data_IF_670920397385
#
_entry.id   IF_670920397385
#
_cell.length_a   1.000
_cell.length_b   1.000
_cell.length_c   1.000
_cell.angle_alpha   90.00
_cell.angle_beta   90.00
_cell.angle_gamma   90.00
#
_symmetry.space_group_name_H-M   'P 1'
#
loop_
_entity.id
_entity.type
_entity.pdbx_description
1 polymer ?
#
# COMPACT_ATOMS: atom_id res chain seq x y z
N UNK A 1 16.79 62.18 -6.18
CA UNK A 1 16.65 61.95 -4.82
C UNK A 1 15.12 62.04 -4.30
N UNK A 2 14.37 61.08 -3.54
CA UNK A 2 15.51 59.27 -3.06
C UNK A 2 13.68 59.11 -2.81
N UNK A 3 13.57 57.61 -3.58
CA UNK A 3 13.23 56.70 -2.76
C UNK A 3 12.21 56.35 -1.66
N UNK A 4 10.93 56.06 -2.43
CA UNK A 4 9.72 55.56 -1.60
C UNK A 4 10.56 53.91 -2.06
N UNK A 5 10.82 53.32 -0.62
CA UNK A 5 11.58 51.68 -0.71
C UNK A 5 10.83 51.20 0.49
N UNK A 6 9.66 50.54 0.55
CA UNK A 6 9.96 49.11 1.15
C UNK A 6 10.12 48.72 2.77
N UNK A 7 8.62 48.49 3.11
CA UNK A 7 8.68 47.91 4.28
C UNK A 7 7.40 47.11 4.65
N UNK A 8 7.41 46.09 3.39
CA UNK A 8 6.88 44.83 3.63
C UNK A 8 7.07 43.89 4.32
N UNK A 9 7.34 43.38 5.80
CA UNK A 9 8.07 42.67 6.10
C UNK A 9 7.08 41.19 5.65
N UNK A 10 7.92 40.39 4.74
CA UNK A 10 7.96 39.06 4.41
C UNK A 10 8.22 38.34 5.29
N UNK A 11 7.37 37.55 5.95
CA UNK A 11 7.86 36.43 7.01
C UNK A 11 7.54 35.30 6.57
N UNK A 12 8.18 35.31 5.28
CA UNK A 12 8.40 33.84 4.49
C UNK A 12 9.18 32.41 5.70
N UNK A 13 8.00 31.85 6.65
CA UNK A 13 8.40 30.50 6.95
C UNK A 13 9.07 29.85 6.21
N UNK A 14 10.39 29.98 6.33
CA UNK A 14 11.40 28.67 5.79
C UNK A 14 11.19 27.50 6.88
N UNK A 15 10.26 27.22 6.31
CA UNK A 15 10.25 25.40 6.68
C UNK A 15 11.15 24.45 5.83
N UNK A 16 12.40 24.49 6.52
CA UNK A 16 13.76 23.60 6.96
C UNK A 16 13.16 22.23 6.00
N UNK A 17 13.31 22.21 5.05
CA UNK A 17 12.81 21.14 4.12
C UNK A 17 14.08 20.05 4.24
N UNK A 18 14.33 19.32 5.25
CA UNK A 18 15.08 18.37 5.30
C UNK A 18 15.28 17.46 4.45
N UNK A 19 16.72 16.70 3.84
CA UNK A 19 16.39 15.79 2.45
C UNK A 19 15.43 14.79 2.46
N UNK A 20 14.44 15.24 1.51
CA UNK A 20 13.71 14.11 0.62
C UNK A 20 13.27 13.01 1.54
N UNK A 21 12.29 12.38 1.62
CA UNK A 21 12.52 10.70 2.96
C UNK A 21 13.05 9.92 1.78
N UNK A 22 13.95 9.08 1.93
CA UNK A 22 14.61 7.98 0.48
C UNK A 22 13.17 7.06 0.54
N UNK A 23 12.24 7.16 -0.36
CA UNK A 23 11.44 6.18 -0.76
C UNK A 23 12.09 4.49 -1.12
N UNK A 24 11.85 3.97 -0.23
CA UNK A 24 12.21 2.48 -0.40
C UNK A 24 11.09 1.21 -0.10
N UNK A 25 11.37 0.25 -0.82
CA UNK A 25 10.30 -1.30 -1.28
C UNK A 25 9.83 -1.59 0.24
N UNK A 26 9.30 -2.33 1.16
CA UNK A 26 8.82 -3.34 1.82
C UNK A 26 10.54 -4.20 2.30
N UNK A 27 11.14 -4.23 1.01
CA UNK A 27 12.77 -5.03 1.28
C UNK A 27 13.81 -4.33 1.67
N UNK A 28 13.68 -3.13 1.79
CA UNK A 28 14.40 -1.47 2.08
C UNK A 28 15.42 -1.54 0.76
N UNK A 29 14.75 -1.83 -0.65
CA UNK A 29 15.80 -1.75 -1.49
C UNK A 29 15.13 -0.33 -2.43
N UNK A 30 15.82 0.86 -2.90
CA UNK A 30 15.49 2.17 -3.28
C UNK A 30 14.33 1.59 -4.26
N UNK A 31 13.24 2.25 -4.11
CA UNK A 31 11.87 2.31 -5.04
C UNK A 31 12.43 3.26 -6.43
N UNK A 32 12.28 2.15 -7.18
CA UNK A 32 12.64 2.41 -8.76
C UNK A 32 11.96 1.48 -9.46
N UNK A 33 10.52 2.30 -10.26
CA UNK A 33 9.90 1.57 -11.16
C UNK A 33 10.92 0.90 -12.60
N UNK A 34 10.61 -0.49 -12.71
CA UNK A 34 11.73 -0.69 -13.44
C UNK A 34 10.46 -1.82 -14.47
N UNK A 35 10.64 -1.60 -15.66
CA UNK A 35 9.86 -2.74 -16.71
C UNK A 35 10.53 -3.11 -17.80
N UNK A 36 10.48 -4.83 -17.30
CA UNK A 36 11.56 -5.53 -18.29
C UNK A 36 10.52 -6.05 -19.57
N UNK A 37 11.08 -5.93 -20.72
CA UNK A 37 10.69 -6.46 -21.78
C UNK A 37 11.16 -7.58 -22.20
N UNK A 38 10.11 -8.87 -22.06
CA UNK A 38 10.74 -9.82 -23.39
C UNK A 38 9.86 -10.35 -24.63
N UNK A 39 10.36 -10.66 -25.43
CA UNK A 39 9.61 -10.94 -26.91
C UNK A 39 8.79 -12.42 -26.65
N UNK A 40 7.62 -12.51 -26.79
CA UNK A 40 6.99 -14.11 -26.66
C UNK A 40 6.80 -14.81 -28.00
N UNK A 41 7.68 -15.83 -27.90
CA UNK A 41 7.82 -16.74 -29.47
C UNK A 41 6.59 -17.57 -29.33
N UNK A 42 5.89 -18.25 -28.35
CA UNK A 42 4.73 -18.84 -28.43
C UNK A 42 3.82 -18.67 -27.08
N UNK A 43 2.89 -18.04 -27.53
CA UNK A 43 2.16 -17.67 -26.23
C UNK A 43 1.28 -18.76 -25.48
N UNK A 44 0.70 -19.61 -26.56
CA UNK A 44 0.18 -20.66 -25.79
C UNK A 44 0.63 -21.33 -25.08
N UNK A 45 2.21 -21.74 -25.71
CA UNK A 45 3.03 -22.41 -24.17
C UNK A 45 3.27 -21.39 -23.23
N UNK A 46 3.72 -20.44 -23.19
CA UNK A 46 4.11 -19.39 -22.38
C UNK A 46 2.90 -19.56 -21.55
N UNK A 47 1.56 -19.03 -21.75
CA UNK A 47 0.41 -18.78 -20.77
C UNK A 47 0.31 -20.42 -19.71
N UNK A 48 0.66 -21.91 -20.57
CA UNK A 48 0.40 -22.77 -20.09
C UNK A 48 1.74 -23.20 -19.32
N UNK A 49 2.60 -22.56 -19.47
CA UNK A 49 4.04 -22.85 -18.45
C UNK A 49 3.63 -21.87 -17.72
N UNK A 50 3.27 -20.64 -16.99
CA UNK A 50 2.57 -20.08 -16.28
C UNK A 50 1.90 -20.69 -15.36
N UNK A 51 0.70 -20.88 -16.03
CA UNK A 51 -0.49 -22.10 -15.04
C UNK A 51 0.10 -22.61 -14.28
N UNK A 52 1.08 -23.15 -14.61
CA UNK A 52 1.66 -24.50 -13.62
C UNK A 52 2.55 -23.97 -12.42
N UNK A 53 2.79 -22.62 -12.23
CA UNK A 53 3.62 -22.07 -11.53
C UNK A 53 3.10 -21.42 -10.04
N UNK A 54 2.72 -21.63 -9.42
CA UNK A 54 2.30 -21.36 -7.89
C UNK A 54 2.87 -20.43 -7.49
N UNK A 55 4.35 -19.50 -8.13
CA UNK A 55 4.36 -18.64 -7.37
C UNK A 55 3.91 -17.17 -8.11
N UNK A 56 3.17 -17.27 -9.19
CA UNK A 56 2.51 -16.19 -10.12
C UNK A 56 1.11 -16.54 -10.03
N UNK A 57 0.43 -15.83 -9.52
CA UNK A 57 -1.47 -15.78 -9.16
C UNK A 57 -1.62 -15.08 -10.83
N UNK A 58 -2.55 -15.76 -11.17
CA UNK A 58 -3.43 -14.88 -12.70
C UNK A 58 -4.66 -14.98 -12.18
N UNK A 59 -4.69 -13.24 -12.48
CA UNK A 59 -5.83 -12.49 -12.75
C UNK A 59 -6.42 -12.87 -14.23
N UNK A 60 -7.75 -13.17 -14.29
CA UNK A 60 -8.69 -13.18 -15.18
C UNK A 60 -9.12 -11.99 -15.64
N UNK A 61 -9.54 -11.54 -14.61
CA UNK A 61 -9.59 -10.03 -14.89
C UNK A 61 -9.45 -9.34 -15.91
N UNK A 62 -7.64 -9.17 -15.29
CA UNK A 62 -7.25 -7.53 -16.10
C UNK A 62 -5.69 -8.76 -17.00
N UNK A 63 -6.21 -10.25 -17.64
CA UNK A 63 -5.29 -10.82 -18.24
C UNK A 63 -3.99 -10.60 -17.88
N UNK A 64 -3.99 -11.03 -16.54
CA UNK A 64 -2.16 -10.56 -15.66
C UNK A 64 -1.89 -11.41 -14.35
N UNK A 65 -0.62 -11.63 -14.75
CA UNK A 65 0.03 -12.60 -13.45
C UNK A 65 0.88 -11.51 -12.10
N UNK A 66 0.35 -11.85 -10.95
CA UNK A 66 0.99 -11.35 -10.09
C UNK A 66 2.04 -12.24 -9.24
N UNK A 67 3.17 -11.74 -9.06
CA UNK A 67 4.52 -12.40 -8.31
C UNK A 67 4.28 -11.81 -6.35
N UNK A 68 4.23 -13.14 -5.93
CA UNK A 68 3.50 -12.88 -4.81
C UNK A 68 5.09 -13.73 -3.72
N UNK A 69 5.14 -12.56 -2.63
CA UNK A 69 6.42 -12.90 -1.87
C UNK A 69 6.09 -14.50 -1.36
N UNK A 70 6.90 -15.08 -0.54
CA UNK A 70 6.61 -16.65 0.15
C UNK A 70 6.02 -16.40 1.53
N UNK A 71 4.81 -16.96 1.54
CA UNK A 71 4.23 -17.13 2.60
C UNK A 71 4.93 -17.18 4.17
N UNK A 72 4.72 -16.14 5.12
CA UNK A 72 5.58 -16.10 6.35
C UNK A 72 5.43 -17.18 7.21
N UNK A 73 6.45 -17.85 7.53
CA UNK A 73 6.45 -18.98 8.70
C UNK A 73 6.15 -18.65 9.71
N UNK A 74 6.02 -17.17 9.98
CA UNK A 74 5.18 -16.77 11.21
C UNK A 74 4.33 -16.25 11.79
N UNK A 75 4.02 -15.86 10.13
CA UNK A 75 2.91 -15.11 10.23
C UNK A 75 1.71 -15.83 8.93
N UNK A 76 1.31 -17.54 8.36
CA UNK A 76 0.51 -17.29 7.68
C UNK A 76 -0.30 -16.71 7.28
N UNK A 77 -1.26 -16.15 7.68
CA UNK A 77 -2.36 -15.59 7.73
C UNK A 77 -1.97 -13.78 7.41
N UNK A 78 -1.13 -13.66 7.56
CA UNK A 78 -0.95 -11.99 6.47
C UNK A 78 -1.08 -11.84 5.01
N UNK A 79 -1.17 -11.16 4.61
CA UNK A 79 -1.76 -10.83 3.26
C UNK A 79 -0.18 -10.87 2.85
N UNK A 80 -0.10 -10.94 1.53
CA UNK A 80 1.61 -11.63 0.91
C UNK A 80 1.82 -10.12 0.25
N UNK A 81 2.98 -9.61 0.44
CA UNK A 81 3.62 -8.64 -0.64
C UNK A 81 3.80 -8.85 -1.79
N UNK A 82 3.24 -8.03 -2.60
CA UNK A 82 3.48 -7.75 -4.31
C UNK A 82 4.75 -7.68 -4.66
N UNK A 83 5.26 -8.30 -5.21
CA UNK A 83 7.05 -8.07 -5.66
C UNK A 83 6.93 -7.67 -7.22
N UNK A 84 5.70 -7.64 -7.82
CA UNK A 84 5.93 -7.60 -9.17
C UNK A 84 4.69 -8.15 -9.90
N UNK A 85 4.20 -7.45 -10.93
CA UNK A 85 3.05 -8.20 -12.07
C UNK A 85 3.75 -8.08 -13.38
N UNK A 86 3.04 -8.70 -14.03
CA UNK A 86 3.23 -8.88 -15.30
C UNK A 86 1.98 -9.10 -16.34
N UNK A 87 2.16 -8.58 -17.68
CA UNK A 87 1.09 -9.49 -18.56
C UNK A 87 1.82 -9.51 -19.98
N UNK A 88 0.77 -10.48 -20.75
CA UNK A 88 1.30 -10.83 -22.33
C UNK A 88 0.61 -9.60 -23.19
N UNK A 89 1.05 -8.80 -23.87
CA UNK A 89 0.32 -8.23 -24.59
C UNK A 89 1.05 -7.90 -25.90
N UNK A 90 0.63 -7.48 -27.21
CA UNK A 90 1.24 -7.23 -28.56
C UNK A 90 2.35 -8.13 -28.97
N UNK A 91 2.65 -9.19 -28.69
CA UNK A 91 3.32 -10.54 -28.47
C UNK A 91 4.58 -10.34 -27.46
N UNK A 92 4.32 -9.18 -26.60
CA UNK A 92 5.59 -9.38 -25.34
C UNK A 92 5.07 -9.25 -23.70
N UNK A 93 5.59 -9.99 -23.20
CA UNK A 93 5.37 -10.48 -21.79
C UNK A 93 6.05 -8.89 -21.57
N UNK A 94 5.39 -8.24 -20.96
CA UNK A 94 5.66 -7.23 -19.65
C UNK A 94 5.26 -6.89 -18.12
N UNK A 95 6.64 -6.78 -17.42
CA UNK A 95 6.54 -6.91 -16.12
C UNK A 95 7.53 -5.91 -15.70
N UNK A 96 7.22 -5.80 -14.72
CA UNK A 96 6.81 -4.24 -14.01
C UNK A 96 7.47 -4.98 -11.92
N UNK A 97 8.33 -3.93 -11.56
CA UNK A 97 8.96 -4.40 -10.18
C UNK A 97 9.37 -2.96 -10.17
N UNK A 98 8.90 -2.48 -8.16
CA UNK A 98 9.27 -1.30 -8.17
C UNK A 98 10.90 -1.42 -7.49
N UNK A 99 12.03 -1.98 -8.00
CA UNK A 99 13.21 -2.43 -7.31
C UNK A 99 14.43 -2.68 -8.73
N UNK A 100 15.22 -2.29 -8.76
CA UNK A 100 16.23 -3.08 -9.63
C UNK A 100 16.51 -4.75 -9.26
N UNK A 101 16.34 -4.78 -8.04
CA UNK A 101 16.46 -6.54 -7.18
C UNK A 101 15.99 -7.01 -7.39
N UNK A 102 14.40 -6.78 -7.21
CA UNK A 102 13.51 -7.57 -7.65
C UNK A 102 12.85 -7.53 -9.13
N UNK A 103 13.13 -6.95 -10.48
CA UNK A 103 14.09 -7.17 -11.58
C UNK A 103 14.18 -7.55 -12.08
N UNK A 104 15.56 -8.26 -11.40
CA UNK A 104 16.72 -8.97 -11.57
C UNK A 104 16.10 -10.54 -11.10
N UNK A 105 15.69 -10.64 -9.88
CA UNK A 105 15.40 -11.43 -9.22
C UNK A 105 14.21 -12.32 -10.63
N UNK A 106 13.14 -11.29 -10.90
CA UNK A 106 11.89 -11.63 -11.86
C UNK A 106 12.16 -11.87 -13.14
N UNK A 107 13.09 -11.51 -13.42
CA UNK A 107 13.77 -11.91 -14.85
C UNK A 107 14.33 -13.46 -14.86
N UNK A 108 15.33 -13.31 -13.71
CA UNK A 108 15.68 -15.01 -13.52
C UNK A 108 14.98 -15.99 -13.35
N UNK A 109 13.81 -15.71 -12.48
CA UNK A 109 12.75 -16.67 -12.52
C UNK A 109 11.84 -16.70 -14.01
N UNK A 110 11.76 -15.65 -14.51
CA UNK A 110 10.72 -15.64 -16.31
C UNK A 110 12.08 -16.41 -17.36
N UNK A 111 13.21 -16.11 -16.91
CA UNK A 111 14.22 -16.73 -18.19
C UNK A 111 13.99 -18.49 -17.36
N UNK A 112 14.38 -18.93 -16.12
CA UNK A 112 14.54 -20.11 -16.14
C UNK A 112 13.00 -21.03 -16.13
N UNK A 113 11.84 -20.43 -16.53
CA UNK A 113 10.28 -21.41 -16.55
C UNK A 113 10.34 -21.48 -17.42
N UNK A 114 10.57 -20.25 -18.26
CA UNK A 114 9.95 -19.70 -19.66
C UNK A 114 10.97 -19.98 -21.16
N UNK A 115 12.77 -19.92 -20.28
CA UNK A 115 13.66 -20.00 -21.19
C UNK A 115 13.32 -20.00 -22.84
N UNK A 116 13.34 -20.60 -23.60
CA UNK A 116 13.16 -20.81 -25.11
C UNK A 116 11.87 -20.02 -25.63
N UNK A 117 10.67 -19.73 -24.88
CA UNK A 117 9.70 -19.03 -25.23
C UNK A 117 9.85 -17.81 -25.24
N UNK A 118 10.39 -16.98 -24.40
CA UNK A 118 11.07 -15.91 -24.27
C UNK A 118 12.27 -15.49 -24.53
N UNK A 119 12.13 -14.12 -25.33
CA UNK A 119 13.43 -13.44 -25.45
C UNK A 119 13.64 -12.41 -25.08
N UNK A 120 14.82 -11.81 -23.73
CA UNK A 120 14.86 -10.58 -23.42
C UNK A 120 15.31 -9.69 -24.44
N UNK A 121 14.01 -8.42 -24.74
CA UNK A 121 14.48 -7.69 -25.20
C UNK A 121 15.10 -6.11 -24.36
N UNK A 122 14.88 -5.88 -23.29
CA UNK A 122 15.23 -4.66 -22.65
C UNK A 122 14.36 -4.35 -21.43
N UNK A 123 15.51 -3.56 -20.49
CA UNK A 123 14.82 -3.06 -19.17
C UNK A 123 14.79 -1.64 -18.99
N UNK A 124 13.90 -0.77 -18.42
CA UNK A 124 13.63 0.34 -18.28
C UNK A 124 13.38 0.45 -16.99
N UNK A 125 13.83 1.81 -16.48
CA UNK A 125 14.16 2.18 -15.15
C UNK A 125 13.67 3.62 -15.41
N UNK A 126 13.13 4.20 -13.59
CA UNK A 126 11.90 5.18 -14.34
C UNK A 126 12.59 5.51 -12.45
N UNK A 127 12.87 6.84 -12.00
CA UNK A 127 12.61 7.37 -10.68
C UNK A 127 11.56 7.77 -10.54
N UNK A 128 10.84 7.47 -9.29
CA UNK A 128 9.20 7.76 -9.05
C UNK A 128 8.93 9.29 -9.09
N UNK A 129 10.32 10.09 -9.20
CA UNK A 129 9.90 11.79 -9.63
C UNK A 129 10.13 11.75 -10.96
N UNK A 130 10.41 10.69 -11.75
CA UNK A 130 10.42 11.22 -13.36
C UNK A 130 9.05 11.05 -13.89
N UNK A 131 7.96 11.19 -13.19
CA UNK A 131 6.42 11.12 -13.63
C UNK A 131 6.13 12.39 -14.11
N UNK A 132 5.50 13.16 -14.99
CA UNK A 132 4.72 14.28 -15.54
C UNK A 132 3.84 14.52 -14.13
N UNK A 133 4.07 15.68 -13.97
CA UNK A 133 3.18 16.20 -13.23
C UNK A 133 1.71 16.37 -13.43
N UNK A 134 0.89 15.60 -12.81
CA UNK A 134 -0.69 15.09 -13.34
C UNK A 134 -1.43 16.79 -13.39
N UNK A 135 -2.30 17.18 -14.87
CA UNK A 135 -3.05 18.15 -14.92
C UNK A 135 -3.89 18.45 -13.81
N UNK A 136 -4.00 19.52 -13.15
CA UNK A 136 -5.13 19.27 -11.88
C UNK A 136 -6.41 18.45 -13.11
N UNK A 137 -6.79 18.79 -14.22
CA UNK A 137 -8.08 18.04 -14.53
C UNK A 137 -7.60 16.29 -14.78
N UNK A 138 -6.46 16.07 -15.08
CA UNK A 138 -6.18 14.11 -14.92
C UNK A 138 -6.23 14.08 -12.79
N UNK A 139 -5.99 15.20 -12.38
CA UNK A 139 -5.54 14.76 -10.66
C UNK A 139 -7.12 14.27 -10.56
N UNK A 140 -8.58 15.15 -10.82
CA UNK A 140 -9.67 15.47 -10.60
C UNK A 140 -10.29 14.15 -11.23
N UNK A 141 -10.29 13.69 -12.44
CA UNK A 141 -10.35 12.58 -13.01
C UNK A 141 -9.97 10.99 -12.01
N UNK A 142 -8.99 10.85 -11.75
CA UNK A 142 -7.99 10.47 -10.72
C UNK A 142 -8.97 10.18 -9.75
N UNK A 143 -8.88 11.26 -8.87
CA UNK A 143 -10.11 10.99 -7.83
C UNK A 143 -11.95 10.89 -7.84
N UNK A 144 -12.34 11.14 -8.83
CA UNK A 144 -13.53 10.95 -8.94
C UNK A 144 -13.31 9.16 -9.38
N UNK A 145 -12.73 8.71 -10.11
CA UNK A 145 -12.33 7.46 -10.44
C UNK A 145 -11.63 6.51 -9.71
N UNK A 146 -11.36 7.16 -8.47
CA UNK A 146 -11.30 6.70 -7.23
C UNK A 146 -12.01 6.50 -6.14
N UNK A 147 -13.21 7.29 -6.17
CA UNK A 147 -14.47 7.99 -5.19
C UNK A 147 -15.03 6.85 -5.67
N UNK A 148 -15.54 6.79 -7.21
CA UNK A 148 -16.74 5.99 -8.12
C UNK A 148 -16.17 4.61 -7.17
N UNK A 149 -15.06 4.30 -7.41
CA UNK A 149 -14.82 2.54 -6.91
C UNK A 149 -15.04 2.79 -5.83
N UNK A 150 -14.54 3.66 -4.85
CA UNK A 150 -14.62 3.47 -2.96
C UNK A 150 -16.12 3.72 -2.80
N UNK A 151 -16.93 4.10 -3.51
CA UNK A 151 -18.52 4.37 -3.40
C UNK A 151 -19.21 2.85 -3.55
N UNK A 152 -18.78 1.64 -3.99
CA UNK A 152 -18.77 0.62 -4.81
C UNK A 152 -19.50 -0.11 -3.10
N UNK A 153 -20.69 -0.35 -2.40
CA UNK A 153 -21.47 -1.16 -1.43
C UNK A 153 -20.63 -2.42 -1.58
N UNK A 154 -20.04 -3.10 -2.08
CA UNK A 154 -19.32 -4.53 -1.97
C UNK A 154 -18.02 -3.96 -1.51
N UNK A 155 -17.47 -3.10 -2.45
CA UNK A 155 -16.23 -2.72 -1.81
C UNK A 155 -15.88 -2.11 -0.06
N UNK A 156 -17.23 -1.53 0.22
CA UNK A 156 -17.14 -0.76 1.18
C UNK A 156 -17.57 -1.84 2.31
N UNK A 157 -18.54 -2.56 1.88
CA UNK A 157 -18.43 -3.78 3.22
C UNK A 157 -17.69 -4.47 3.34
N UNK A 158 -16.20 -5.04 2.09
CA UNK A 158 -15.63 -5.29 2.65
C UNK A 158 -14.00 -5.09 2.92
N UNK A 159 -14.12 -3.76 2.82
CA UNK A 159 -13.37 -2.70 3.84
C UNK A 159 -13.97 -2.64 5.01
N UNK A 160 -15.18 -2.56 5.57
CA UNK A 160 -15.75 -2.52 6.89
C UNK A 160 -15.43 -3.89 7.53
N UNK A 161 -15.89 -4.80 7.25
CA UNK A 161 -15.73 -6.31 7.57
C UNK A 161 -13.97 -6.31 7.50
N UNK A 162 -12.83 -6.09 7.37
CA UNK A 162 -11.63 -6.17 7.12
C UNK A 162 -11.07 -4.99 8.57
N UNK A 163 -11.96 -3.93 8.61
CA UNK A 163 -11.50 -2.75 9.44
C UNK A 163 -11.71 -3.22 10.90
N UNK A 164 -12.84 -4.09 10.77
CA UNK A 164 -13.53 -4.11 12.38
C UNK A 164 -13.03 -5.32 12.99
N UNK A 165 -12.38 -6.40 11.83
CA UNK A 165 -11.51 -7.54 12.28
C UNK A 165 -10.57 -6.93 12.20
N UNK A 166 -9.76 -6.13 11.73
CA UNK A 166 -8.48 -5.67 12.56
C UNK A 166 -8.61 -4.90 13.93
N UNK A 167 -9.21 -4.14 14.09
CA UNK A 167 -9.82 -3.18 15.44
C UNK A 167 -10.56 -3.68 16.21
N UNK A 168 -11.33 -4.94 16.03
CA UNK A 168 -11.51 -5.54 17.12
C UNK A 168 -11.19 -6.86 17.72
N UNK A 169 -10.29 -7.70 16.68
CA UNK A 169 -9.82 -8.71 16.81
C UNK A 169 -8.65 -8.50 16.98
N UNK A 170 -7.92 -8.39 16.73
CA UNK A 170 -6.35 -8.00 16.45
C UNK A 170 -5.73 -6.86 16.96
N UNK A 171 -6.46 -5.71 17.46
CA UNK A 171 -5.91 -4.27 17.73
C UNK A 171 -5.86 -4.57 19.37
N UNK A 172 -6.78 -5.40 20.03
CA UNK A 172 -6.78 -5.55 21.12
C UNK A 172 -5.43 -6.54 21.81
N UNK A 173 -5.46 -7.72 20.91
CA UNK A 173 -3.95 -8.60 21.38
C UNK A 173 -2.75 -8.18 20.57
N UNK A 174 -2.90 -6.92 20.00
CA UNK A 174 -1.66 -6.81 19.80
C UNK A 174 -0.91 -5.60 20.58
N UNK A 175 0.64 -5.82 20.54
CA UNK A 175 1.35 -5.30 21.88
C UNK A 175 1.89 -4.09 20.82
N UNK A 176 1.60 -2.79 21.59
CA UNK A 176 1.49 -1.90 21.12
C UNK A 176 2.97 -0.92 21.66
N UNK A 177 3.93 -0.13 21.38
CA UNK A 177 5.21 0.57 21.76
C UNK A 177 4.46 1.65 22.62
N UNK A 178 3.15 2.48 22.23
CA UNK A 178 2.42 3.31 22.68
C UNK A 178 2.19 3.16 24.37
N UNK A 179 1.84 1.34 24.32
CA UNK A 179 1.27 1.13 25.72
C UNK A 179 2.51 0.23 26.35
N UNK A 180 3.93 0.44 26.12
CA UNK A 180 5.76 0.19 26.60
C UNK A 180 5.51 -1.59 26.08
N UNK A 181 4.59 -1.63 24.98
CA UNK A 181 5.19 -3.44 24.54
C UNK A 181 3.69 -3.78 25.16
N UNK A 182 2.87 -3.57 25.90
CA UNK A 182 1.72 -4.25 26.07
C UNK A 182 0.03 -4.37 25.57
N UNK A 183 -0.12 -5.19 25.35
CA UNK A 183 -2.14 -5.56 24.61
C UNK A 183 -2.79 -3.83 25.37
N UNK A 184 -4.01 -3.58 24.69
CA UNK A 184 -4.67 -2.85 25.40
C UNK A 184 -5.55 -3.69 26.08
N UNK A 185 -5.67 -5.11 25.95
CA UNK A 185 -6.55 -5.75 27.30
C UNK A 185 -5.52 -6.00 28.60
N UNK A 186 -4.56 -5.84 28.22
CA UNK A 186 -3.70 -5.95 29.50
C UNK A 186 -3.48 -4.46 29.73
N UNK A 187 -3.12 -3.23 29.48
CA UNK A 187 -3.36 -1.87 29.53
C UNK A 187 -4.46 -1.75 30.97
N UNK A 188 -5.70 -1.92 30.18
CA UNK A 188 -7.02 -1.46 30.50
C UNK A 188 -6.97 -1.80 32.29
N UNK A 189 -6.57 -2.57 32.71
CA UNK A 189 -6.42 -3.24 33.85
C UNK A 189 -5.84 -2.38 34.93
N UNK A 190 -5.22 -1.41 34.70
CA UNK A 190 -4.55 -0.48 35.47
C UNK A 190 -5.31 1.39 34.83
N UNK A 191 -5.54 1.76 35.86
CA UNK A 191 -5.75 3.34 35.34
C UNK A 191 -5.03 4.17 34.90
N UNK A 192 -3.93 4.32 34.76
CA UNK A 192 -2.83 4.43 33.85
C UNK A 192 -2.73 3.84 32.30
N UNK A 193 -3.17 2.76 32.44
CA UNK A 193 -2.95 2.21 30.90
C UNK A 193 -4.67 2.13 30.63
N UNK A 194 -5.79 1.97 31.06
CA UNK A 194 -7.06 2.79 30.69
C UNK A 194 -6.85 4.07 29.98
N UNK A 195 -6.68 5.09 30.68
CA UNK A 195 -6.71 6.44 30.26
C UNK A 195 -5.95 6.93 28.66
N UNK A 196 -4.48 5.69 28.52
CA UNK A 196 -4.34 5.67 27.58
C UNK A 196 -4.51 4.94 25.88
N UNK A 197 -5.24 3.80 26.86
CA UNK A 197 -5.98 3.18 25.72
C UNK A 197 -7.47 4.16 25.06
N UNK A 198 -8.21 4.67 26.41
CA UNK A 198 -9.12 5.76 26.05
C UNK A 198 -8.38 6.65 25.22
N UNK A 199 -7.68 7.16 25.29
CA UNK A 199 -6.99 8.46 23.93
C UNK A 199 -6.33 8.00 22.81
N UNK A 200 -5.94 6.40 22.83
CA UNK A 200 -5.87 5.99 21.47
C UNK A 200 -7.02 5.99 20.60
N UNK A 201 -7.88 5.53 21.25
CA UNK A 201 -9.43 5.12 20.43
C UNK A 201 -10.00 6.72 20.14
N UNK A 202 -9.54 6.98 21.18
CA UNK A 202 -10.78 8.96 20.51
C UNK A 202 -9.45 9.45 19.28
N UNK A 203 -8.47 9.06 19.54
CA UNK A 203 -7.58 9.61 18.43
C UNK A 203 -7.71 8.63 16.71
N UNK A 204 -8.10 7.48 17.02
CA UNK A 204 -8.87 6.65 15.72
C UNK A 204 -10.11 7.68 15.60
N UNK A 205 -10.89 7.54 16.21
CA UNK A 205 -12.07 8.01 16.26
C UNK A 205 -12.50 9.50 15.03
N UNK A 206 -11.37 10.51 15.63
CA UNK A 206 -11.06 11.58 15.57
C UNK A 206 -10.40 11.92 14.00
N UNK A 207 -9.60 10.40 14.06
CA UNK A 207 -9.46 10.42 12.59
C UNK A 207 -9.78 10.20 11.07
N UNK A 208 -11.26 9.52 11.99
CA UNK A 208 -12.06 8.56 11.14
C UNK A 208 -13.37 9.92 10.65
N UNK A 209 -13.51 11.11 11.21
CA UNK A 209 -13.80 12.25 11.23
C UNK A 209 -13.13 13.15 10.54
N UNK A 210 -12.04 13.77 10.74
CA UNK A 210 -11.32 14.43 9.85
C UNK A 210 -10.54 13.57 8.36
N UNK A 211 -10.51 12.66 8.50
CA UNK A 211 -10.47 12.10 6.62
C UNK A 211 -11.61 12.39 6.26
N UNK A 212 -11.31 12.62 4.76
CA UNK A 212 -12.21 13.23 3.40
C UNK A 212 -12.00 11.93 3.08
N UNK A 213 -11.70 10.77 3.16
CA UNK A 213 -11.12 9.13 2.31
C UNK A 213 -13.21 8.70 2.13
N UNK A 214 -13.30 8.25 1.32
CA UNK A 214 -14.80 7.67 1.00
C UNK A 214 -14.62 6.22 1.71
N UNK A 215 -13.72 6.05 3.36
CA UNK A 215 -13.56 5.08 3.96
C UNK A 215 -14.65 4.54 5.10
N UNK A 216 -15.19 3.64 4.60
CA UNK A 216 -16.50 3.33 5.84
C UNK A 216 -15.86 3.60 7.36
N UNK A 217 -16.53 4.11 7.79
CA UNK A 217 -16.59 4.21 9.65
C UNK A 217 -16.56 3.06 10.45
N UNK A 218 -16.27 2.74 11.57
CA UNK A 218 -16.52 1.59 12.39
C UNK A 218 -17.04 2.51 13.63
N UNK A 219 -17.90 1.56 14.29
CA UNK A 219 -18.62 1.97 16.21
C UNK A 219 -17.52 1.50 16.33
N UNK A 220 -16.46 2.66 16.91
CA UNK A 220 -15.35 2.23 18.50
C UNK A 220 -16.13 2.23 19.55
N UNK A 221 -17.38 2.41 19.62
CA UNK A 221 -17.91 1.97 20.77
C UNK A 221 -18.04 0.69 21.27
N UNK A 222 -18.12 0.00 19.50
CA UNK A 222 -17.85 -1.36 20.10
C UNK A 222 -16.55 -2.18 20.30
N UNK A 223 -15.64 -1.79 20.42
CA UNK A 223 -14.59 -1.84 20.52
C UNK A 223 -14.19 -1.05 21.98
N UNK A 224 -14.56 -0.08 22.85
CA UNK A 224 -14.28 -0.08 24.18
C UNK A 224 -15.52 -0.87 25.12
N UNK A 225 -16.26 -1.24 24.62
CA UNK A 225 -17.24 -2.46 25.23
C UNK A 225 -16.45 -3.56 24.92
N UNK A 226 -15.50 -4.15 24.26
CA UNK A 226 -15.28 -5.05 24.17
C UNK A 226 -13.41 -4.95 25.14
N UNK A 227 -13.61 -3.77 25.02
CA UNK A 227 -12.05 -3.50 26.53
C UNK A 227 -12.76 -3.31 27.65
N UNK A 228 -13.97 -3.61 28.29
CA UNK A 228 -14.22 -3.13 29.27
C UNK A 228 -14.09 -1.25 29.62
N UNK A 229 -14.30 -0.63 28.55
CA UNK A 229 -14.53 0.93 28.72
C UNK A 229 -15.81 1.37 28.45
N UNK A 230 -15.50 2.56 29.51
CA UNK A 230 -16.96 3.61 28.77
C UNK A 230 -17.39 3.83 27.62
N UNK A 231 -18.60 4.09 27.18
CA UNK A 231 -18.92 4.66 25.94
C UNK A 231 -18.00 6.13 25.36
N UNK A 232 -17.61 6.82 24.35
CA UNK A 232 -17.55 7.91 24.45
C UNK A 232 -18.53 8.89 24.69
N UNK A 233 -17.91 10.04 25.79
CA UNK A 233 -18.56 10.68 25.83
C UNK A 233 -18.98 11.61 25.04
N UNK A 234 -20.52 12.25 24.86
CA UNK A 234 -21.03 12.94 23.76
C UNK A 234 -20.24 14.04 24.04
#
# INVERSE_FOLDING_TARGET
SSHIKDDAVDLEDNLDQGPFPLLVTTDGEKLILTEIHFRVRDEAAVRKRLSSLRSFQYDKNDDSWTWLKAKSRKYPEKPRTVLGHFRIEGGRLIAETNSRERASRLRSKLKGHLDNLIAYEKTLYREPTDFPELSPEEIEEQRKKSAELSANPKIQEAIREQLEHHYFEEWPLAKLPALRGKTPLQAVKKEEGRRKVIALIDDFDRMQVVSKSAMPKIDLDILRRRLGLPPKAN
#
